data_IF_149182674994
#
_entry.id   IF_149182674994
#
_cell.length_a   1.000
_cell.length_b   1.000
_cell.length_c   1.000
_cell.angle_alpha   90.00
_cell.angle_beta   90.00
_cell.angle_gamma   90.00
#
_symmetry.space_group_name_H-M   'P 1'
#
loop_
_entity.id
_entity.type
_entity.pdbx_description
1 polymer ?
#
# COMPACT_ATOMS: atom_id res chain seq x y z
N UNK A 1 -28.33 -13.55 5.29
CA UNK A 1 -27.49 -12.91 6.45
C UNK A 1 -26.45 -13.03 7.07
N UNK A 2 -25.40 -13.10 7.21
CA UNK A 2 -24.67 -14.13 7.87
C UNK A 2 -24.10 -13.71 9.42
N UNK A 3 -25.04 -14.73 10.11
CA UNK A 3 -24.64 -14.60 11.77
C UNK A 3 -23.40 -14.28 12.08
N UNK A 4 -22.16 -14.87 11.67
CA UNK A 4 -20.82 -15.05 11.79
C UNK A 4 -20.47 -13.60 11.52
N UNK A 5 -20.72 -12.65 10.96
CA UNK A 5 -20.02 -11.61 9.91
C UNK A 5 -19.45 -10.41 11.51
N UNK A 6 -20.51 -10.37 12.48
CA UNK A 6 -19.87 -9.44 13.43
C UNK A 6 -18.92 -10.10 14.14
N UNK A 7 -19.19 -11.33 14.83
CA UNK A 7 -17.76 -11.56 15.43
C UNK A 7 -16.19 -12.01 14.76
N UNK A 8 -16.51 -12.35 13.95
CA UNK A 8 -15.36 -12.07 12.34
C UNK A 8 -14.46 -11.09 12.68
N UNK A 9 -15.55 -9.77 11.92
CA UNK A 9 -15.06 -8.54 11.83
C UNK A 9 -14.09 -8.17 13.57
N UNK A 10 -15.14 -8.60 14.58
CA UNK A 10 -14.16 -8.25 15.76
C UNK A 10 -13.13 -8.55 15.90
N UNK A 11 -13.01 -10.15 16.02
CA UNK A 11 -11.82 -10.71 15.89
C UNK A 11 -10.72 -10.41 14.59
N UNK A 12 -10.93 -9.90 13.57
CA UNK A 12 -9.95 -9.09 12.85
C UNK A 12 -9.68 -7.49 13.32
N UNK A 13 -10.24 -7.17 14.24
CA UNK A 13 -9.86 -5.73 14.24
C UNK A 13 -9.32 -6.11 15.96
N UNK A 14 -9.25 -6.86 16.73
CA UNK A 14 -8.48 -7.49 17.83
C UNK A 14 -7.25 -7.41 17.65
N UNK A 15 -6.40 -6.31 18.18
CA UNK A 15 -4.66 -6.63 18.38
C UNK A 15 -3.99 -7.61 18.60
N UNK A 16 -4.77 -7.62 20.01
CA UNK A 16 -4.33 -9.41 20.61
C UNK A 16 -4.58 -10.87 19.65
N UNK A 17 -5.61 -10.69 18.65
CA UNK A 17 -5.76 -11.90 17.86
C UNK A 17 -4.69 -11.86 16.87
N UNK A 18 -4.60 -10.33 16.18
CA UNK A 18 -3.84 -10.06 15.55
C UNK A 18 -2.06 -10.92 15.80
N UNK A 19 -1.70 -10.63 17.12
CA UNK A 19 -0.14 -10.87 17.75
C UNK A 19 -0.53 -12.37 17.72
N UNK A 20 -1.60 -13.47 17.73
CA UNK A 20 -1.60 -14.26 18.39
C UNK A 20 -1.60 -15.32 16.99
N UNK A 21 -2.06 -14.79 16.36
CA UNK A 21 -1.96 -15.34 14.38
C UNK A 21 -0.62 -14.95 14.00
N UNK A 22 -0.10 -14.31 14.16
CA UNK A 22 1.34 -13.70 13.65
C UNK A 22 2.49 -14.75 14.33
N UNK A 23 2.48 -14.82 15.22
CA UNK A 23 3.14 -15.42 16.33
C UNK A 23 2.84 -17.63 16.23
N UNK A 24 1.97 -17.74 15.76
CA UNK A 24 1.67 -19.15 15.20
C UNK A 24 2.56 -19.77 13.96
N UNK A 25 3.42 -20.67 13.84
CA UNK A 25 4.23 -21.37 13.01
C UNK A 25 3.07 -22.05 11.73
N UNK A 26 1.82 -22.04 11.80
CA UNK A 26 0.75 -22.48 10.74
C UNK A 26 0.37 -21.90 10.03
N UNK A 27 0.48 -20.28 10.81
CA UNK A 27 -0.05 -18.95 10.51
C UNK A 27 0.61 -18.55 9.28
N UNK A 28 1.97 -18.25 10.38
CA UNK A 28 3.60 -17.51 9.45
C UNK A 28 3.56 -18.14 8.30
N UNK A 29 3.41 -19.45 7.88
CA UNK A 29 3.88 -20.34 6.71
C UNK A 29 2.65 -19.85 5.81
N UNK A 30 1.60 -19.54 6.28
CA UNK A 30 0.61 -19.42 4.96
C UNK A 30 0.19 -18.04 5.17
N UNK A 31 0.96 -16.95 5.92
CA UNK A 31 1.11 -15.50 5.82
C UNK A 31 2.57 -15.31 4.68
N UNK A 32 3.60 -16.18 4.86
CA UNK A 32 4.70 -16.36 3.76
C UNK A 32 4.07 -16.32 2.74
N UNK A 33 3.02 -17.36 2.23
CA UNK A 33 2.41 -17.57 0.87
C UNK A 33 1.72 -16.89 0.34
N UNK A 34 1.25 -15.95 1.47
CA UNK A 34 0.46 -14.25 0.31
C UNK A 34 1.36 -13.04 0.96
N UNK A 35 2.38 -12.81 1.79
CA UNK A 35 2.32 -11.56 2.04
C UNK A 35 3.77 -11.97 0.90
N UNK A 36 4.92 -11.23 0.51
CA UNK A 36 5.85 -11.12 0.26
C UNK A 36 7.26 -10.55 1.34
N UNK A 37 6.40 -9.97 2.10
CA UNK A 37 7.76 -9.50 3.19
C UNK A 37 7.04 -8.18 3.89
N UNK A 38 7.87 -7.93 5.00
CA UNK A 38 7.45 -6.86 5.66
C UNK A 38 8.46 -5.46 5.58
N UNK A 39 9.49 -5.76 4.72
CA UNK A 39 10.50 -4.80 4.35
C UNK A 39 11.03 -4.55 3.07
N UNK A 40 11.34 -3.61 2.58
CA UNK A 40 11.48 -2.96 1.04
C UNK A 40 12.52 -4.27 0.39
N UNK A 41 13.48 -4.78 1.43
CA UNK A 41 14.16 -5.82 0.52
C UNK A 41 13.51 -6.77 0.33
N UNK A 42 13.12 -7.49 1.26
CA UNK A 42 11.96 -8.43 1.15
C UNK A 42 11.09 -8.53 -0.19
N UNK A 43 10.59 -6.89 -0.41
CA UNK A 43 9.37 -7.42 -0.83
C UNK A 43 10.48 -7.13 -2.93
N UNK A 44 11.67 -6.24 -3.05
CA UNK A 44 12.65 -6.50 -4.31
C UNK A 44 12.79 -7.71 -4.38
N UNK A 45 13.26 -8.56 -3.43
CA UNK A 45 13.92 -9.60 -3.73
C UNK A 45 12.74 -10.59 -4.03
N UNK A 46 11.68 -10.27 -4.05
CA UNK A 46 9.58 -11.24 -4.34
C UNK A 46 9.80 -10.64 -5.88
N UNK A 47 10.08 -9.47 -6.19
CA UNK A 47 10.18 -9.61 -7.64
C UNK A 47 11.11 -9.76 -8.27
N UNK A 48 12.43 -9.48 -8.13
CA UNK A 48 12.97 -10.51 -8.43
C UNK A 48 12.52 -11.75 -9.45
N UNK A 49 12.47 -12.28 -7.90
CA UNK A 49 12.37 -13.91 -8.27
C UNK A 49 11.20 -14.15 -9.45
N UNK A 50 9.93 -13.31 -9.47
CA UNK A 50 8.57 -13.13 -10.37
C UNK A 50 9.44 -12.53 -11.88
N UNK A 51 10.18 -11.55 -11.60
CA UNK A 51 10.82 -11.37 -12.84
C UNK A 51 11.72 -12.09 -13.36
N UNK A 52 12.44 -13.21 -12.83
CA UNK A 52 13.05 -14.66 -13.47
C UNK A 52 12.65 -15.66 -14.09
N UNK A 53 11.33 -15.92 -13.27
CA UNK A 53 10.32 -16.81 -14.08
C UNK A 53 9.21 -16.34 -14.87
N UNK A 54 9.44 -14.73 -15.28
CA UNK A 54 8.92 -13.98 -17.06
C UNK A 54 7.77 -13.12 -16.26
N UNK A 55 7.24 -13.07 -14.68
CA UNK A 55 6.06 -12.58 -14.36
C UNK A 55 6.23 -11.17 -14.23
N UNK A 56 4.95 -10.22 -14.71
CA UNK A 56 4.94 -9.32 -14.00
C UNK A 56 4.37 -8.83 -12.84
N UNK A 57 4.42 -7.60 -11.95
CA UNK A 57 4.45 -7.45 -10.88
C UNK A 57 3.56 -5.63 -10.75
N UNK A 58 2.28 -6.35 -9.80
CA UNK A 58 1.53 -4.70 -9.40
C UNK A 58 2.00 -4.72 -7.69
N UNK A 59 2.36 -4.00 -6.99
CA UNK A 59 2.86 -3.78 -5.66
C UNK A 59 2.10 -3.09 -4.75
N UNK A 60 1.66 -3.25 -3.88
CA UNK A 60 0.87 -2.83 -2.92
C UNK A 60 1.47 -2.50 -1.97
N UNK A 61 1.29 -1.43 -1.08
CA UNK A 61 1.54 -1.01 0.34
C UNK A 61 0.80 -1.22 1.29
N UNK A 62 0.58 -2.21 2.10
CA UNK A 62 -0.27 -2.91 3.17
C UNK A 62 -0.22 -1.77 4.26
N UNK A 63 -1.90 -0.77 3.91
CA UNK A 63 -1.77 0.66 4.85
C UNK A 63 -3.32 1.19 4.61
N UNK A 64 -4.76 1.10 4.65
CA UNK A 64 -5.69 2.07 4.57
C UNK A 64 -6.03 2.62 5.60
N UNK A 65 -6.70 3.33 5.39
CA UNK A 65 -7.75 4.02 6.69
C UNK A 65 -6.93 5.13 7.52
N UNK A 66 -5.59 5.67 6.99
CA UNK A 66 -4.74 6.74 7.22
C UNK A 66 -5.91 8.01 7.83
N UNK A 67 -5.24 7.81 9.21
CA UNK A 67 -5.90 9.02 10.10
C UNK A 67 -4.84 10.21 10.60
N UNK A 68 -3.73 10.20 10.81
CA UNK A 68 -2.60 10.68 11.41
C UNK A 68 -1.60 11.06 9.92
N UNK A 69 -1.07 12.34 9.94
CA UNK A 69 -0.37 12.78 8.52
C UNK A 69 1.08 11.54 8.72
N UNK A 70 1.72 11.72 9.55
CA UNK A 70 2.97 11.00 9.69
C UNK A 70 2.00 9.38 9.57
N UNK A 71 1.40 8.88 9.00
CA UNK A 71 1.62 7.49 8.54
C UNK A 71 0.96 7.82 6.88
N UNK A 72 0.43 8.69 6.39
CA UNK A 72 1.02 9.06 4.88
C UNK A 72 1.95 9.50 4.68
N UNK A 73 2.89 10.66 5.07
CA UNK A 73 4.28 10.63 5.35
C UNK A 73 4.94 9.16 4.81
N UNK A 74 4.87 8.07 5.69
CA UNK A 74 5.59 6.81 6.35
C UNK A 74 5.01 6.39 4.62
N UNK A 75 3.97 5.92 4.36
CA UNK A 75 3.80 5.45 3.06
C UNK A 75 4.10 5.80 1.97
N UNK A 76 4.18 7.42 1.52
CA UNK A 76 4.94 8.18 0.79
C UNK A 76 6.32 7.45 0.43
N UNK A 77 7.24 7.60 1.95
CA UNK A 77 8.21 7.03 1.91
C UNK A 77 8.60 6.01 1.35
N UNK A 78 7.91 5.03 1.97
CA UNK A 78 8.06 3.43 1.54
C UNK A 78 8.11 3.28 0.36
N UNK A 79 6.99 3.93 -0.83
CA UNK A 79 6.77 4.10 -2.30
C UNK A 79 8.11 4.27 -3.27
N UNK A 80 8.10 5.35 -2.27
CA UNK A 80 9.55 6.35 -3.03
C UNK A 80 10.92 5.34 -2.64
N UNK A 81 11.17 4.66 -1.66
CA UNK A 81 12.18 3.52 -1.51
C UNK A 81 12.16 2.57 -2.46
N UNK A 82 11.10 1.80 -2.55
CA UNK A 82 10.68 1.21 -3.02
C UNK A 82 11.18 1.16 -4.75
N UNK A 83 10.33 2.14 -5.21
CA UNK A 83 10.85 2.62 -6.75
C UNK A 83 12.23 2.95 -6.78
N UNK A 84 12.83 3.47 -5.49
CA UNK A 84 14.62 3.48 -6.16
C UNK A 84 15.06 2.26 -5.63
N UNK A 85 14.83 1.35 -5.10
CA UNK A 85 15.31 -0.12 -5.37
C UNK A 85 15.25 -1.22 -6.27
N UNK A 86 13.93 -0.53 -6.66
CA UNK A 86 13.64 -1.19 -8.12
C UNK A 86 14.40 -0.77 -9.28
N UNK A 87 14.69 0.76 -9.31
CA UNK A 87 15.27 1.09 -10.38
C UNK A 87 16.77 0.42 -10.19
N UNK A 88 17.82 0.66 -9.12
CA UNK A 88 19.33 0.40 -8.95
C UNK A 88 19.17 -1.29 -9.49
N UNK A 89 18.31 -1.81 -9.07
CA UNK A 89 18.23 -3.17 -9.36
C UNK A 89 18.25 -3.75 -10.88
N UNK A 90 17.37 -2.68 -12.01
CA UNK A 90 17.08 -3.03 -13.21
C UNK A 90 15.42 -3.85 -13.27
N UNK A 91 14.61 -3.68 -12.10
CA UNK A 91 13.37 -4.25 -12.10
C UNK A 91 12.35 -3.81 -12.58
N UNK A 92 12.69 -2.48 -12.44
CA UNK A 92 11.44 -1.00 -12.61
C UNK A 92 10.81 -1.62 -14.14
N UNK A 93 10.99 -2.27 -15.02
CA UNK A 93 10.59 -2.30 -16.53
C UNK A 93 10.13 -4.00 -16.06
N UNK A 94 8.43 -4.03 -15.98
CA UNK A 94 7.69 -5.65 -15.75
C UNK A 94 7.14 -5.08 -14.09
N UNK A 95 7.68 -3.95 -13.88
CA UNK A 95 6.40 -4.04 -12.26
C UNK A 95 6.06 -2.78 -12.41
N UNK A 96 5.07 -2.28 -11.18
CA UNK A 96 4.16 -1.28 -11.09
C UNK A 96 3.61 -1.03 -9.78
N UNK A 97 3.62 0.08 -9.04
CA UNK A 97 2.71 0.34 -7.86
C UNK A 97 1.63 0.58 -8.11
N UNK A 98 0.57 0.10 -6.94
CA UNK A 98 -0.55 0.50 -6.83
C UNK A 98 -0.61 1.08 -5.56
N UNK A 99 -1.77 2.46 -5.49
CA UNK A 99 -1.46 3.45 -4.76
C UNK A 99 -2.90 3.88 -4.27
N UNK A 100 -3.34 3.35 -3.02
CA UNK A 100 -4.74 3.54 -2.43
C UNK A 100 -4.56 5.14 -1.83
N UNK A 101 -5.51 6.50 -2.52
CA UNK A 101 -5.67 7.51 -1.53
C UNK A 101 -6.30 7.62 -0.53
N UNK A 102 -6.61 6.57 0.05
CA UNK A 102 -6.80 6.71 1.63
C UNK A 102 -5.42 6.79 2.12
N UNK A 103 -4.53 5.79 1.72
CA UNK A 103 -3.42 5.60 2.55
C UNK A 103 -2.50 6.48 2.03
N UNK A 104 -3.00 7.42 1.35
CA UNK A 104 -1.87 9.14 0.89
C UNK A 104 -2.80 10.26 1.96
N UNK A 105 -3.46 9.72 2.76
CA UNK A 105 -4.52 11.08 3.12
C UNK A 105 -5.42 11.72 2.55
N UNK A 106 -6.42 10.88 2.08
CA UNK A 106 -7.33 11.33 1.43
C UNK A 106 -8.94 11.85 2.60
N UNK A 107 -8.90 10.58 3.27
CA UNK A 107 -9.66 10.67 4.62
C UNK A 107 -9.13 11.63 5.43
N UNK A 108 -7.80 12.69 5.90
CA UNK A 108 -7.32 13.39 7.00
C UNK A 108 -8.51 13.89 7.76
N UNK A 109 -8.44 13.93 8.49
CA UNK A 109 -8.86 15.05 9.43
C UNK A 109 -8.45 16.72 9.51
N UNK A 110 -9.04 17.67 9.04
CA UNK A 110 -9.00 18.90 9.07
C UNK A 110 -7.52 18.79 10.12
N UNK A 111 -7.55 18.87 11.23
CA UNK A 111 -6.24 18.58 12.22
C UNK A 111 -4.65 18.39 11.87
N UNK A 112 -5.15 17.11 10.62
CA UNK A 112 -4.02 16.76 10.32
C UNK A 112 -3.40 17.13 8.90
N UNK A 113 -4.97 17.79 8.09
CA UNK A 113 -4.38 18.24 6.67
C UNK A 113 -4.93 19.75 6.72
N UNK A 114 -4.52 19.84 7.41
CA UNK A 114 -5.09 21.80 7.51
C UNK A 114 -5.60 22.48 5.95
N UNK A 115 -4.95 22.00 4.68
CA UNK A 115 -4.93 21.88 3.34
C UNK A 115 -6.05 21.09 2.53
N UNK A 116 -6.90 20.61 3.12
CA UNK A 116 -7.72 19.42 3.44
C UNK A 116 -7.23 18.19 2.38
N UNK A 117 -7.48 16.65 2.72
CA UNK A 117 -7.26 15.38 2.67
C UNK A 117 -7.12 15.33 0.88
N UNK A 118 -7.78 16.27 0.13
CA UNK A 118 -7.75 15.58 -1.40
C UNK A 118 -6.66 16.33 -1.65
N UNK A 119 -5.86 17.79 -1.45
CA UNK A 119 -4.97 17.80 -1.49
C UNK A 119 -3.47 17.77 -0.93
N UNK A 120 -3.84 16.99 -0.01
CA UNK A 120 -2.68 16.35 0.80
C UNK A 120 -2.26 14.63 -0.13
N UNK A 121 -3.75 13.85 -0.42
CA UNK A 121 -3.35 12.94 -1.45
C UNK A 121 -3.12 13.10 -2.72
N UNK A 122 -2.91 14.17 -3.43
CA UNK A 122 -2.77 15.13 -4.77
C UNK A 122 -1.22 14.90 -4.52
N UNK A 123 -0.93 15.39 -3.67
CA UNK A 123 0.48 16.24 -3.54
C UNK A 123 0.86 14.79 -3.35
N UNK A 124 0.70 14.24 -2.60
CA UNK A 124 1.35 12.36 -2.05
C UNK A 124 1.47 11.71 -2.77
N UNK A 125 -0.12 11.48 -4.10
CA UNK A 125 0.10 10.62 -5.29
C UNK A 125 1.29 11.36 -6.25
N UNK A 126 1.05 12.68 -6.97
CA UNK A 126 2.30 13.42 -7.38
C UNK A 126 3.90 12.74 -7.07
N UNK A 127 4.51 12.69 -5.48
CA UNK A 127 5.12 12.57 -5.46
C UNK A 127 5.46 11.14 -6.02
N UNK A 128 5.04 9.99 -5.39
CA UNK A 128 5.14 8.55 -6.21
C UNK A 128 4.71 8.72 -7.57
N UNK A 129 4.19 9.25 -8.32
CA UNK A 129 4.12 9.49 -9.56
C UNK A 129 5.75 10.39 -10.04
N UNK A 130 6.50 10.95 -9.33
CA UNK A 130 7.40 11.56 -10.07
C UNK A 130 8.57 10.48 -9.69
N UNK A 131 8.71 10.18 -8.34
CA UNK A 131 9.76 8.80 -8.33
C UNK A 131 9.19 7.50 -9.09
N UNK A 132 8.15 6.86 -9.64
CA UNK A 132 7.89 6.00 -10.20
C UNK A 132 8.18 6.49 -11.47
N UNK A 133 8.05 7.66 -12.45
CA UNK A 133 8.47 7.87 -13.63
C UNK A 133 10.36 7.84 -13.64
N UNK A 134 11.07 8.73 -12.29
CA UNK A 134 12.40 8.65 -12.44
C UNK A 134 12.54 6.99 -12.43
N UNK A 135 12.27 6.32 -11.80
CA UNK A 135 12.14 4.64 -11.91
C UNK A 135 11.94 3.98 -13.23
N UNK A 136 11.50 4.64 -14.20
CA UNK A 136 11.21 3.95 -15.11
C UNK A 136 9.63 2.94 -15.27
N UNK A 137 9.01 3.31 -14.57
CA UNK A 137 8.00 2.65 -14.20
C UNK A 137 6.67 3.43 -14.14
N UNK A 138 5.64 2.81 -13.81
CA UNK A 138 4.31 3.30 -13.74
C UNK A 138 3.19 3.22 -12.28
N UNK A 139 2.50 4.06 -12.06
CA UNK A 139 1.18 4.44 -10.86
C UNK A 139 -0.09 3.65 -11.09
N UNK A 140 -0.38 2.82 -10.62
CA UNK A 140 -1.90 2.63 -10.41
C UNK A 140 -2.78 3.24 -9.35
N UNK A 141 -3.94 3.83 -9.36
CA UNK A 141 -4.58 4.39 -8.63
C UNK A 141 -5.94 3.57 -8.67
N UNK A 142 -5.62 2.91 -7.30
CA UNK A 142 -6.74 1.73 -6.73
C UNK A 142 -8.07 2.14 -6.19
N UNK A 143 -9.24 1.78 -6.91
CA UNK A 143 -10.20 1.99 -6.72
C UNK A 143 -10.90 1.49 -5.25
N UNK A 144 -10.69 2.57 -4.02
CA UNK A 144 -11.28 1.33 -2.40
C UNK A 144 -12.85 0.70 -2.57
N UNK A 145 -13.77 2.28 -1.86
CA UNK A 145 -15.32 1.46 -2.14
C UNK A 145 -15.65 2.42 -2.37
N UNK A 146 -17.45 2.29 -2.45
CA UNK A 146 -18.37 3.45 -2.96
C UNK A 146 -18.20 4.70 -2.90
N UNK A 147 -17.91 5.22 -1.15
CA UNK A 147 -17.86 6.22 -0.66
C UNK A 147 -16.55 6.99 -0.92
N UNK A 148 -15.44 6.82 -2.00
CA UNK A 148 -14.34 7.29 -2.18
C UNK A 148 -14.07 7.14 -3.58
N UNK A 149 -15.04 6.48 -4.30
CA UNK A 149 -14.83 7.05 -6.01
C UNK A 149 -14.95 8.28 -6.19
N UNK A 150 -15.58 9.28 -5.78
CA UNK A 150 -15.90 10.81 -6.28
C UNK A 150 -15.15 11.22 -6.12
N UNK A 151 -14.09 11.51 -4.57
CA UNK A 151 -13.15 11.81 -4.24
C UNK A 151 -11.78 11.46 -4.48
N UNK A 152 -11.51 10.03 -5.34
CA UNK A 152 -10.73 9.80 -5.68
C UNK A 152 -10.69 10.26 -7.60
N UNK A 153 -11.48 10.11 -8.39
CA UNK A 153 -11.87 11.05 -9.34
C UNK A 153 -11.46 12.13 -9.50
N UNK A 154 -12.03 13.10 -8.25
CA UNK A 154 -11.67 14.69 -8.12
C UNK A 154 -9.67 14.96 -7.98
N UNK A 155 -9.23 13.71 -7.60
CA UNK A 155 -7.64 13.74 -7.30
C UNK A 155 -7.25 13.35 -8.71
N UNK A 156 -7.40 12.93 -9.27
CA UNK A 156 -6.88 12.23 -10.74
C UNK A 156 -7.31 12.99 -11.78
#
# INVERSE_FOLDING_TARGET
>A
MSVLRGPLMWLARNERVKDLATTMPVTSSVVAGYVPGESTAEVVDAVAACSADGLLTTIDFLGEDTVEAVQAEATVAAYVELLEQLSARGLSRGSEVSVKLTALGLALPASEAPQGGHRTALENARTICRAARNAGTQVTVDMEDHTTTDATLAVL
#
